data_IF_638573023404
#
_entry.id   IF_638573023404
#
_cell.length_a   1.000
_cell.length_b   1.000
_cell.length_c   1.000
_cell.angle_alpha   90.00
_cell.angle_beta   90.00
_cell.angle_gamma   90.00
#
_symmetry.space_group_name_H-M   'P 1'
#
loop_
_entity.id
_entity.type
_entity.pdbx_description
1 polymer ?
#
# COMPACT_ATOMS: atom_id res chain seq x y z
N UNK A 1 17.96 -55.35 33.73
CA UNK A 1 18.15 -53.94 33.65
C UNK A 1 17.68 -53.73 32.62
N UNK A 2 18.12 -54.54 31.27
CA UNK A 2 17.80 -53.99 29.86
C UNK A 2 16.04 -54.02 29.08
N UNK A 3 15.27 -54.19 29.58
CA UNK A 3 14.11 -54.64 29.34
C UNK A 3 13.71 -53.10 30.18
N UNK A 4 14.15 -52.56 31.45
CA UNK A 4 13.58 -51.57 31.57
C UNK A 4 13.96 -50.24 31.11
N UNK A 5 15.26 -50.20 30.02
CA UNK A 5 15.87 -49.71 29.54
C UNK A 5 15.10 -49.48 27.77
N UNK A 6 14.66 -50.39 27.87
CA UNK A 6 13.67 -50.23 26.60
C UNK A 6 12.68 -49.98 26.78
N UNK A 7 11.91 -50.02 27.85
CA UNK A 7 10.80 -49.48 27.99
C UNK A 7 10.48 -47.77 27.78
N UNK A 8 11.74 -47.75 28.71
CA UNK A 8 12.16 -46.09 28.65
C UNK A 8 12.31 -45.33 27.45
N UNK A 9 13.38 -45.75 26.46
CA UNK A 9 13.13 -45.44 24.71
C UNK A 9 12.08 -45.66 24.67
N UNK A 10 11.04 -46.74 24.19
CA UNK A 10 10.25 -46.14 23.57
C UNK A 10 8.92 -44.98 24.55
N UNK A 11 9.46 -44.77 25.62
CA UNK A 11 8.68 -43.99 26.47
C UNK A 11 8.88 -42.34 26.01
N UNK A 12 10.19 -41.90 25.87
CA UNK A 12 11.16 -41.03 25.02
C UNK A 12 10.54 -41.19 23.52
N UNK A 13 10.09 -41.68 22.73
CA UNK A 13 9.97 -41.58 21.60
C UNK A 13 8.22 -41.07 21.09
N UNK A 14 7.48 -41.18 22.13
CA UNK A 14 6.26 -40.36 21.89
C UNK A 14 6.23 -39.29 22.45
N UNK A 15 7.20 -38.53 22.87
CA UNK A 15 7.44 -37.57 23.17
C UNK A 15 7.55 -36.07 22.04
N UNK A 16 6.06 -36.18 21.46
CA UNK A 16 6.23 -35.37 20.00
C UNK A 16 5.80 -34.02 20.72
N UNK A 17 7.48 -33.25 20.74
CA UNK A 17 7.13 -31.42 21.16
C UNK A 17 6.03 -31.00 20.20
N UNK A 18 5.31 -31.02 20.86
CA UNK A 18 4.42 -30.07 19.95
C UNK A 18 4.33 -28.84 20.39
N UNK A 19 5.38 -28.35 20.64
CA UNK A 19 5.66 -27.08 20.52
C UNK A 19 4.79 -25.93 19.75
N UNK A 20 4.51 -24.88 20.71
CA UNK A 20 3.25 -23.92 19.97
C UNK A 20 4.07 -23.62 18.52
N UNK A 21 4.07 -23.99 16.90
CA UNK A 21 4.13 -23.03 15.98
C UNK A 21 4.43 -21.41 16.27
N UNK A 22 5.34 -21.17 15.98
CA UNK A 22 5.48 -19.47 16.28
C UNK A 22 4.35 -19.02 15.51
N UNK A 23 3.70 -18.00 16.14
CA UNK A 23 2.72 -17.13 15.17
C UNK A 23 3.27 -16.19 14.35
N UNK A 24 3.06 -16.16 13.23
CA UNK A 24 3.07 -15.05 12.28
C UNK A 24 2.23 -14.04 11.55
N UNK A 25 2.42 -12.82 11.88
CA UNK A 25 1.35 -12.24 11.61
C UNK A 25 1.61 -11.25 10.18
N UNK A 26 0.69 -11.31 9.48
CA UNK A 26 0.76 -10.72 8.32
C UNK A 26 0.22 -9.30 8.43
N UNK A 27 0.06 -8.03 7.49
CA UNK A 27 -0.14 -6.93 7.14
C UNK A 27 -0.35 -7.11 5.80
N UNK A 28 -1.55 -7.00 5.38
CA UNK A 28 -1.51 -6.67 3.47
C UNK A 28 -1.67 -5.91 3.62
N UNK A 29 -1.22 -5.03 2.66
CA UNK A 29 -0.95 -3.98 2.01
C UNK A 29 -1.28 -3.27 0.60
N UNK A 30 -2.10 -2.20 -0.08
CA UNK A 30 -1.35 -1.84 -1.30
C UNK A 30 -0.71 -0.79 -1.34
N UNK A 31 0.69 -0.85 -2.12
CA UNK A 31 1.22 0.85 -2.41
C UNK A 31 0.71 1.60 -3.25
N UNK A 32 -0.73 2.21 -3.34
CA UNK A 32 -1.28 2.80 -3.96
C UNK A 32 -0.95 4.28 -4.48
N UNK A 33 -0.05 3.99 -5.75
CA UNK A 33 -0.12 5.59 -6.95
C UNK A 33 -1.28 5.45 -7.59
N UNK A 34 -1.27 6.51 -8.81
CA UNK A 34 -1.72 6.80 -9.86
C UNK A 34 -0.52 6.29 -11.00
N UNK A 35 -0.23 4.67 -11.23
CA UNK A 35 1.24 4.31 -11.50
C UNK A 35 1.26 4.68 -13.08
N UNK A 36 2.29 4.91 -14.03
CA UNK A 36 2.58 6.01 -14.85
C UNK A 36 1.55 5.68 -16.02
N UNK A 37 1.13 4.35 -15.77
CA UNK A 37 0.30 3.56 -17.41
C UNK A 37 -1.21 3.80 -17.14
N UNK A 38 -1.89 4.21 -15.79
CA UNK A 38 -3.21 3.94 -15.85
C UNK A 38 -3.99 5.51 -15.20
N UNK A 39 -3.02 6.31 -14.56
CA UNK A 39 -3.07 7.69 -14.52
C UNK A 39 -2.47 8.72 -15.31
N UNK A 40 -1.54 9.10 -16.01
CA UNK A 40 -1.02 10.08 -16.43
C UNK A 40 -1.59 10.01 -17.62
N UNK A 41 -1.67 11.23 -18.00
CA UNK A 41 -2.40 11.76 -19.72
C UNK A 41 -1.37 11.82 -20.50
N UNK A 42 -1.68 10.90 -21.48
CA UNK A 42 -0.52 10.71 -22.59
C UNK A 42 -0.40 11.82 -23.24
N UNK A 43 -1.03 13.40 -23.48
CA UNK A 43 -0.56 13.79 -23.71
C UNK A 43 -0.21 15.85 -22.53
N UNK A 44 -0.03 15.46 -21.63
CA UNK A 44 0.14 16.13 -20.51
C UNK A 44 0.78 15.26 -19.44
N UNK A 45 1.55 15.32 -19.01
CA UNK A 45 2.16 14.16 -17.54
C UNK A 45 1.31 15.06 -16.49
N UNK A 46 1.22 16.29 -16.04
CA UNK A 46 0.53 16.97 -14.85
C UNK A 46 -0.82 16.16 -14.94
N UNK A 47 -1.45 16.03 -16.02
CA UNK A 47 -2.93 15.53 -15.46
C UNK A 47 -2.80 14.22 -15.27
N UNK A 48 -3.60 13.72 -14.06
CA UNK A 48 -3.59 12.37 -13.53
C UNK A 48 -5.30 12.44 -13.26
N UNK A 49 -5.83 10.70 -14.50
CA UNK A 49 -6.76 10.58 -14.18
C UNK A 49 -7.76 9.84 -12.74
N UNK A 50 -8.08 10.13 -12.79
CA UNK A 50 -9.33 9.53 -11.43
C UNK A 50 -9.95 7.78 -11.45
N UNK A 51 -9.52 7.93 -13.08
CA UNK A 51 -10.34 6.88 -13.44
C UNK A 51 -9.99 4.98 -12.52
N UNK A 52 -8.39 5.27 -12.06
CA UNK A 52 -8.21 4.30 -11.22
C UNK A 52 -9.24 4.29 -9.85
N UNK A 53 -9.73 5.30 -8.79
CA UNK A 53 -10.60 4.81 -8.10
C UNK A 53 -11.88 5.05 -8.40
N UNK A 54 -12.46 5.63 -9.39
CA UNK A 54 -13.48 6.10 -9.91
C UNK A 54 -14.51 5.00 -10.60
N UNK A 55 -13.73 4.02 -11.60
CA UNK A 55 -14.45 3.38 -12.52
C UNK A 55 -14.64 1.76 -12.02
N UNK A 56 -15.81 1.57 -12.28
CA UNK A 56 -16.28 0.04 -11.10
C UNK A 56 -15.75 -0.95 -11.92
N UNK A 57 -14.86 -0.77 -13.27
CA UNK A 57 -14.48 -2.15 -13.92
C UNK A 57 -12.77 -1.89 -13.37
N UNK A 58 -12.22 -0.94 -12.33
CA UNK A 58 -10.82 -1.00 -11.94
C UNK A 58 -10.86 -1.70 -10.82
N UNK A 59 -9.84 -2.25 -10.46
CA UNK A 59 -8.79 -3.11 -9.50
C UNK A 59 -9.37 -2.55 -7.62
N UNK A 60 -9.58 -1.01 -7.70
CA UNK A 60 -9.80 -0.50 -6.61
C UNK A 60 -11.11 -1.23 -6.10
N UNK A 61 -12.27 -0.94 -7.46
CA UNK A 61 -13.48 -1.17 -7.23
C UNK A 61 -13.71 -2.69 -6.87
N UNK A 62 -13.17 -3.96 -7.41
CA UNK A 62 -13.22 -4.86 -7.39
C UNK A 62 -12.57 -4.99 -6.28
N UNK A 63 -11.38 -4.82 -5.22
CA UNK A 63 -11.31 -5.26 -4.17
C UNK A 63 -12.09 -4.70 -3.19
N UNK A 64 -12.39 -3.71 -3.12
CA UNK A 64 -13.79 -3.02 -2.31
C UNK A 64 -15.18 -3.86 -2.73
N UNK A 65 -15.45 -4.87 -3.21
CA UNK A 65 -16.65 -5.82 -3.48
C UNK A 65 -16.66 -6.63 -2.13
N UNK A 66 -17.59 -6.43 -1.63
CA UNK A 66 -17.88 -7.51 -0.24
C UNK A 66 -17.64 -9.25 -0.40
N UNK A 67 -17.98 -9.43 -2.10
CA UNK A 67 -17.94 -10.67 -2.47
C UNK A 67 -17.25 -11.07 -2.96
N UNK A 68 -16.14 -9.86 -3.25
CA UNK A 68 -14.06 -10.79 -3.54
C UNK A 68 -13.98 -10.76 -2.26
N UNK A 69 -13.86 -9.77 -1.43
CA UNK A 69 -12.93 -9.63 0.13
C UNK A 69 -13.48 -11.30 0.82
N UNK A 70 -14.90 -11.73 0.69
CA UNK A 70 -14.88 -12.76 1.70
C UNK A 70 -15.11 -14.07 1.63
N UNK A 71 -14.07 -13.88 0.06
CA UNK A 71 -13.05 -14.90 -0.33
C UNK A 71 -11.98 -15.58 0.64
N UNK A 72 -11.44 -14.44 0.63
CA UNK A 72 -9.93 -14.31 1.64
C UNK A 72 -10.08 -14.53 3.41
N UNK A 73 -9.85 -15.24 4.07
CA UNK A 73 -9.62 -15.22 5.42
C UNK A 73 -7.98 -15.76 5.79
N UNK A 74 -7.93 -15.23 7.07
CA UNK A 74 -6.94 -15.70 7.91
C UNK A 74 -7.26 -17.06 8.50
N UNK A 75 -6.18 -17.77 9.21
CA UNK A 75 -6.70 -19.12 9.57
C UNK A 75 -7.52 -18.88 10.86
N UNK A 76 -8.14 -18.15 11.54
CA UNK A 76 -8.68 -17.68 12.87
C UNK A 76 -10.07 -17.14 11.86
N UNK A 77 -9.99 -17.26 10.55
CA UNK A 77 -11.38 -16.88 9.93
C UNK A 77 -11.89 -15.72 9.91
N UNK A 78 -10.88 -14.60 10.31
CA UNK A 78 -10.96 -13.01 10.25
C UNK A 78 -10.76 -13.08 8.53
N UNK A 79 -12.20 -12.09 8.21
CA UNK A 79 -12.41 -11.56 6.76
C UNK A 79 -10.38 -10.70 7.02
N UNK A 80 -10.15 -10.55 5.19
CA UNK A 80 -9.16 -9.56 4.86
C UNK A 80 -9.49 -8.01 5.47
N UNK A 81 -8.56 -7.77 5.75
CA UNK A 81 -8.14 -6.22 6.14
C UNK A 81 -6.71 -6.02 6.00
N UNK A 82 -6.98 -4.78 4.72
CA UNK A 82 -5.96 -4.01 4.02
C UNK A 82 -5.06 -3.22 4.62
N UNK A 83 -3.84 -2.31 4.60
CA UNK A 83 -3.45 -1.35 4.75
C UNK A 83 -3.19 -0.70 3.21
N UNK A 84 -3.42 0.33 2.84
CA UNK A 84 -3.56 1.12 1.80
C UNK A 84 -2.97 2.22 2.21
N UNK A 85 -1.14 2.25 1.21
CA UNK A 85 -0.76 3.59 1.55
C UNK A 85 -0.81 4.22 0.32
N UNK A 86 -0.98 5.43 0.42
CA UNK A 86 -1.84 6.57 -0.60
C UNK A 86 -0.33 7.21 -0.55
N UNK A 87 0.10 7.11 -1.92
CA UNK A 87 1.03 7.95 -2.78
C UNK A 87 0.78 9.53 -2.58
N UNK A 88 1.82 10.23 -1.80
CA UNK A 88 1.28 11.56 -2.00
C UNK A 88 2.81 12.48 -1.95
N UNK A 89 2.57 13.88 -2.70
CA UNK A 89 3.30 14.83 -2.88
C UNK A 89 4.41 14.13 -4.44
N UNK A 90 5.53 14.86 -4.35
CA UNK A 90 6.41 14.71 -5.42
C UNK A 90 5.85 14.94 -7.06
N UNK A 91 5.59 13.61 -7.33
CA UNK A 91 5.10 13.87 -8.96
C UNK A 91 3.54 14.54 -9.10
N UNK A 92 2.65 14.84 -7.61
CA UNK A 92 1.50 15.93 -7.71
C UNK A 92 1.72 16.24 -7.27
N UNK A 93 3.15 17.04 -7.36
CA UNK A 93 3.19 18.93 -6.78
C UNK A 93 2.79 19.78 -8.22
N UNK A 94 3.60 19.19 -9.06
CA UNK A 94 3.15 19.90 -10.48
C UNK A 94 2.05 19.36 -11.31
N UNK A 95 1.04 18.43 -10.53
CA UNK A 95 -0.09 18.15 -10.87
C UNK A 95 -0.87 19.55 -11.38
N UNK A 96 -1.82 19.52 -12.59
CA UNK A 96 -2.74 20.47 -12.97
C UNK A 96 -4.65 19.97 -12.72
N UNK A 97 -4.61 18.94 -12.09
CA UNK A 97 -6.09 18.47 -11.52
C UNK A 97 -6.52 19.68 -10.85
N UNK A 98 -7.62 19.98 -11.25
CA UNK A 98 -8.42 21.62 -10.84
C UNK A 98 -9.74 20.39 -10.24
N UNK A 99 -9.86 19.29 -10.28
CA UNK A 99 -11.01 18.15 -9.43
C UNK A 99 -10.88 17.37 -8.66
N UNK A 100 -9.66 18.28 -7.61
CA UNK A 100 -9.11 17.98 -6.42
C UNK A 100 -8.98 18.50 -5.89
N UNK A 101 -8.76 18.49 -4.17
CA UNK A 101 -8.66 19.82 -3.40
C UNK A 101 -7.22 20.18 -3.29
N UNK A 102 -6.28 19.28 -3.00
CA UNK A 102 -5.39 19.50 -2.89
C UNK A 102 -4.77 18.28 -3.42
N UNK A 103 -3.70 18.74 -4.25
CA UNK A 103 -3.03 18.11 -5.46
C UNK A 103 -1.94 16.90 -4.76
N UNK A 104 -0.87 17.28 -3.84
CA UNK A 104 -0.60 16.33 -3.29
C UNK A 104 -0.46 15.12 -2.50
N UNK A 105 -2.13 14.84 -1.99
CA UNK A 105 -3.08 13.83 -1.32
C UNK A 105 -3.94 13.63 -2.39
N UNK A 106 -4.05 13.92 -3.88
CA UNK A 106 -4.37 13.32 -4.73
C UNK A 106 -5.40 12.28 -4.23
N UNK A 107 -4.50 11.27 -4.07
CA UNK A 107 -4.62 9.98 -4.23
C UNK A 107 -5.00 9.60 -2.73
N UNK A 108 -5.07 10.28 -2.01
CA UNK A 108 -5.78 9.91 -0.64
C UNK A 108 -7.20 10.63 -0.77
N UNK A 109 -7.58 11.38 -1.13
CA UNK A 109 -8.98 12.17 -1.76
C UNK A 109 -9.45 11.46 -2.35
N UNK A 110 -9.09 10.55 -3.49
CA UNK A 110 -10.35 9.73 -4.41
C UNK A 110 -9.90 8.75 -3.67
N UNK A 111 -9.57 7.86 -2.86
CA UNK A 111 -9.63 6.98 -2.16
C UNK A 111 -10.59 7.14 -1.34
N UNK A 112 -10.71 8.33 -0.21
CA UNK A 112 -11.77 8.52 0.08
C UNK A 112 -12.94 8.61 -0.28
N UNK A 113 -12.96 9.70 -1.62
CA UNK A 113 -13.87 10.10 -2.30
C UNK A 113 -14.82 8.95 -2.85
N UNK A 114 -13.91 7.90 -3.29
CA UNK A 114 -14.93 6.59 -3.78
C UNK A 114 -15.05 5.02 -3.00
N UNK A 115 -14.30 5.27 -2.24
CA UNK A 115 -13.87 4.00 -1.02
C UNK A 115 -13.94 3.97 -0.11
N UNK A 116 -14.43 5.18 0.95
CA UNK A 116 -14.42 5.44 2.08
C UNK A 116 -15.33 4.55 3.16
N UNK A 117 -16.63 4.36 2.72
CA UNK A 117 -17.81 3.34 3.09
C UNK A 117 -17.12 1.82 3.32
N UNK A 118 -16.53 1.46 2.53
CA UNK A 118 -15.99 -0.06 2.10
C UNK A 118 -14.90 -0.14 3.04
N UNK A 119 -13.92 0.64 3.33
CA UNK A 119 -12.59 1.09 4.24
C UNK A 119 -13.21 0.88 5.55
N UNK A 120 -14.43 1.92 5.74
CA UNK A 120 -14.90 1.91 7.00
C UNK A 120 -15.44 0.27 7.45
N UNK A 121 -16.28 -0.43 6.22
CA UNK A 121 -17.02 -1.58 6.66
C UNK A 121 -16.07 -2.74 6.62
N UNK A 122 -14.71 -2.80 6.04
CA UNK A 122 -14.12 -3.83 6.33
C UNK A 122 -12.91 -3.90 7.11
N UNK A 123 -12.99 -2.12 7.93
CA UNK A 123 -11.97 -2.06 8.88
C UNK A 123 -10.41 -1.96 8.32
N UNK A 124 -10.42 -1.91 6.96
CA UNK A 124 -8.98 -1.29 6.80
C UNK A 124 -8.28 -0.47 7.14
N UNK A 125 -7.53 -0.07 6.79
CA UNK A 125 -6.38 1.14 7.63
C UNK A 125 -5.93 1.66 6.51
N UNK A 126 -6.08 3.38 6.35
CA UNK A 126 -5.75 4.16 4.96
C UNK A 126 -4.76 5.14 5.86
N UNK A 127 -3.38 5.24 5.37
CA UNK A 127 -1.97 5.73 5.30
C UNK A 127 -1.67 6.28 4.33
N UNK A 128 -0.85 7.47 4.60
CA UNK A 128 -0.06 8.60 3.23
C UNK A 128 1.39 7.65 3.54
N UNK A 129 1.85 7.36 2.18
CA UNK A 129 2.58 7.22 1.77
C UNK A 129 3.69 8.15 0.62
N UNK A 130 4.58 8.81 1.81
CA UNK A 130 5.67 9.64 0.49
C UNK A 130 6.83 9.14 -0.04
N UNK A 131 7.26 9.80 -0.57
CA UNK A 131 8.62 9.04 -1.43
C UNK A 131 9.11 10.89 -1.58
N UNK A 132 10.98 10.45 -1.24
CA UNK A 132 12.08 11.79 -1.42
C UNK A 132 12.22 11.84 -2.78
N UNK A 133 11.16 11.61 -4.15
CA UNK A 133 11.44 11.69 -5.39
C UNK A 133 11.67 13.53 -5.88
N UNK A 134 12.64 13.92 -6.20
CA UNK A 134 13.01 14.87 -6.96
C UNK A 134 12.96 15.28 -8.56
N UNK A 135 13.14 15.85 -9.43
CA UNK A 135 13.05 15.90 -10.66
C UNK A 135 14.56 16.45 -11.18
N UNK A 136 15.38 15.74 -11.50
CA UNK A 136 16.55 15.62 -11.58
C UNK A 136 17.27 15.31 -12.57
N UNK A 137 18.43 16.02 -13.23
CA UNK A 137 19.19 15.31 -14.19
C UNK A 137 21.01 14.99 -13.31
N UNK A 138 20.90 13.64 -12.56
CA UNK A 138 21.87 13.41 -11.68
C UNK A 138 22.98 13.07 -12.61
N UNK A 139 23.38 12.70 -13.77
CA UNK A 139 24.53 12.47 -14.24
C UNK A 139 25.13 13.51 -15.39
N UNK A 140 23.79 14.60 -15.56
CA UNK A 140 24.23 15.93 -16.40
C UNK A 140 24.45 16.01 -17.98
N UNK A 141 23.64 14.62 -18.31
CA UNK A 141 23.24 14.29 -19.50
C UNK A 141 22.09 15.22 -20.28
N UNK A 142 21.42 15.95 -19.33
CA UNK A 142 20.28 16.63 -20.28
C UNK A 142 19.05 16.05 -19.82
N UNK A 143 19.15 14.69 -19.27
CA UNK A 143 18.04 13.93 -19.40
C UNK A 143 17.58 13.70 -18.00
N UNK A 144 16.01 14.25 -17.60
CA UNK A 144 15.41 14.42 -16.23
C UNK A 144 14.63 12.99 -16.14
N UNK A 145 14.92 12.92 -14.41
CA UNK A 145 13.64 11.83 -13.87
C UNK A 145 13.72 12.09 -12.92
N UNK A 146 12.65 11.42 -11.98
CA UNK A 146 12.48 11.62 -10.68
C UNK A 146 13.38 10.37 -10.23
N UNK A 147 14.32 11.28 -9.45
CA UNK A 147 15.56 10.44 -8.75
C UNK A 147 14.84 10.23 -7.59
N UNK A 148 15.30 9.73 -6.51
CA UNK A 148 15.41 9.58 -5.35
C UNK A 148 16.26 10.46 -4.73
N UNK A 149 16.02 11.60 -3.69
CA UNK A 149 16.90 12.26 -2.96
C UNK A 149 17.96 11.82 -2.30
N UNK A 150 19.21 11.84 -2.34
CA UNK A 150 20.18 12.01 -1.74
C UNK A 150 20.18 12.15 -0.30
N UNK A 151 19.29 13.24 -0.41
CA UNK A 151 19.09 14.06 0.98
C UNK A 151 17.63 14.33 1.49
N UNK A 152 16.80 14.16 2.01
CA UNK A 152 15.47 14.40 2.74
C UNK A 152 15.16 15.93 2.40
N UNK A 153 16.38 16.93 2.64
CA UNK A 153 16.07 18.27 2.64
C UNK A 153 16.05 19.09 1.18
N UNK A 154 16.01 18.19 0.44
CA UNK A 154 15.41 18.26 -1.10
C UNK A 154 14.07 18.22 -1.70
N UNK A 155 13.62 17.69 -0.70
CA UNK A 155 11.91 17.32 -1.21
C UNK A 155 11.20 18.04 0.34
N UNK A 156 11.98 19.20 1.57
CA UNK A 156 11.22 19.38 2.43
C UNK A 156 9.99 20.29 2.73
N UNK A 157 10.21 21.08 1.48
CA UNK A 157 8.48 22.05 1.17
C UNK A 157 7.47 20.81 0.81
N UNK A 158 7.98 20.12 -0.50
CA UNK A 158 7.18 19.49 -0.76
C UNK A 158 6.20 18.28 0.12
N UNK A 159 7.24 17.68 1.50
CA UNK A 159 6.84 17.11 2.16
C UNK A 159 6.16 17.65 3.05
N UNK A 160 6.47 19.12 3.77
CA UNK A 160 5.18 20.10 4.69
C UNK A 160 4.27 20.50 3.71
N UNK A 161 4.06 20.61 2.49
CA UNK A 161 2.85 21.22 1.90
C UNK A 161 1.99 19.89 2.04
N UNK A 162 2.41 18.88 1.73
CA UNK A 162 1.67 17.50 1.72
C UNK A 162 1.17 16.92 2.89
N UNK A 163 1.68 17.68 3.78
CA UNK A 163 1.14 17.23 5.13
C UNK A 163 0.48 18.50 6.22
N UNK A 164 0.75 19.74 5.43
CA UNK A 164 0.35 20.36 6.28
C UNK A 164 -1.36 21.28 5.78
N UNK A 165 -1.63 20.76 5.08
CA UNK A 165 -2.80 20.61 4.09
C UNK A 165 -4.09 19.68 3.98
#
# INVERSE_FOLDING_TARGET
MLKKIVCLLFAFSFITVNGEKGKVYLIPGSDTSVNPYGGMNIYDGRLWSAALYADPNQYGHKVMNPAFREQYRDSYGTPLKMTWWMMAGNVFHLSRNCNVPVRNSMTLYLMKKYHLDAIEAFDDQLTLHYHNYYWSDTNGDGIYWWNQGMDFLLNLEDYEETLCK
#
